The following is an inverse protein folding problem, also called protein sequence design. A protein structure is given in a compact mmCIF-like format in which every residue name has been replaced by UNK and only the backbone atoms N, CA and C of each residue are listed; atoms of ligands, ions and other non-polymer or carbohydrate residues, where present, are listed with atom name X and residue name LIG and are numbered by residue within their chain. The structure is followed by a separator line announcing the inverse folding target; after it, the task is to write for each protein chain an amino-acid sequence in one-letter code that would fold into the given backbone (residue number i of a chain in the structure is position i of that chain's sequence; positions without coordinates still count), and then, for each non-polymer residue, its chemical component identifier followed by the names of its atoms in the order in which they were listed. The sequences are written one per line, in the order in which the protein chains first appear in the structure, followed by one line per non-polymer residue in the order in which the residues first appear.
data_IF_836295537702
#
_entry.id   IF_836295537702
#
_cell.length_a   1.000
_cell.length_b   1.000
_cell.length_c   1.000
_cell.angle_alpha   90.00
_cell.angle_beta   90.00
_cell.angle_gamma   90.00
#
_symmetry.space_group_name_H-M   'P 1'
#
loop_
_entity.id
_entity.type
_entity.pdbx_description
1 polymer ?
#
# COMPACT_ATOMS: atom_id res chain seq x y z
N UNK A 1 8.97 12.11 -21.46
CA UNK A 1 10.19 11.17 -20.52
C UNK A 1 9.31 10.25 -19.64
N UNK A 2 9.70 9.15 -19.92
CA UNK A 2 8.62 8.45 -18.38
C UNK A 2 9.88 8.48 -17.15
N UNK A 3 9.42 8.26 -16.29
CA UNK A 3 10.28 8.37 -15.19
C UNK A 3 9.52 6.97 -14.39
N UNK A 4 10.38 5.89 -14.13
CA UNK A 4 9.55 5.01 -13.29
C UNK A 4 10.09 4.54 -11.92
N UNK A 5 9.49 4.27 -11.01
CA UNK A 5 9.04 4.63 -9.60
C UNK A 5 8.48 2.67 -9.61
N UNK A 6 9.99 2.44 -8.59
CA UNK A 6 9.38 0.87 -8.17
C UNK A 6 9.15 0.60 -6.63
N UNK A 7 8.47 -0.06 -6.45
CA UNK A 7 7.56 -0.02 -4.80
C UNK A 7 8.16 -1.51 -4.73
N UNK A 8 8.17 -1.69 -3.01
CA UNK A 8 8.72 -2.50 -2.43
C UNK A 8 7.44 -2.83 -1.32
N UNK A 9 7.48 -4.16 0.36
CA UNK A 9 6.85 -3.42 0.96
C UNK A 9 5.46 -3.62 1.01
N UNK A 10 5.29 -3.82 2.53
CA UNK A 10 3.56 -4.18 2.49
C UNK A 10 2.76 -3.01 3.43
N UNK A 11 1.41 -2.63 4.08
CA UNK A 11 0.99 -2.10 4.56
C UNK A 11 -0.25 -2.87 5.03
N UNK A 12 0.04 -3.75 6.83
CA UNK A 12 -0.59 -4.88 6.75
C UNK A 12 -2.21 -4.27 7.28
N UNK A 13 -3.24 -4.49 7.07
CA UNK A 13 -4.29 -4.18 7.55
C UNK A 13 -5.05 -5.22 8.81
N UNK A 14 -5.68 -4.61 9.91
CA UNK A 14 -6.04 -5.71 10.91
C UNK A 14 -7.43 -4.61 11.57
N UNK A 15 -8.25 -5.04 12.06
CA UNK A 15 -8.82 -6.60 11.06
C UNK A 15 -9.08 -5.96 9.44
N UNK A 16 -9.10 -7.47 9.15
CA UNK A 16 -9.35 -7.77 7.61
C UNK A 16 -10.63 -6.49 6.71
N UNK A 17 -10.02 -6.63 5.35
CA UNK A 17 -11.39 -6.08 4.70
C UNK A 17 -11.83 -6.85 3.69
N UNK A 18 -13.25 -7.23 3.15
CA UNK A 18 -14.14 -8.05 2.61
C UNK A 18 -13.33 -7.24 1.29
N UNK A 19 -12.83 -8.42 0.52
CA UNK A 19 -12.34 -8.33 -0.73
C UNK A 19 -13.23 -7.39 -1.44
N UNK A 20 -14.42 -7.82 -1.55
CA UNK A 20 -15.50 -7.56 -3.03
C UNK A 20 -15.72 -6.16 -3.17
N UNK A 21 -15.65 -5.85 -1.79
CA UNK A 21 -15.55 -3.89 -2.11
C UNK A 21 -14.30 -3.37 -2.50
N UNK A 22 -13.08 -3.73 -1.93
CA UNK A 22 -12.08 -3.35 -2.71
C UNK A 22 -11.86 -3.51 -3.74
N UNK A 23 -12.41 -4.80 -4.37
CA UNK A 23 -12.08 -5.03 -5.70
C UNK A 23 -13.14 -4.10 -6.67
N UNK A 24 -13.99 -4.02 -5.89
CA UNK A 24 -15.22 -3.31 -7.04
C UNK A 24 -14.90 -1.92 -6.69
N UNK A 25 -14.26 -1.28 -5.81
CA UNK A 25 -13.26 0.29 -6.54
C UNK A 25 -12.03 0.29 -6.71
N UNK A 26 -12.02 -1.25 -7.25
CA UNK A 26 -10.73 -0.88 -8.62
C UNK A 26 -8.71 -1.51 -7.82
N UNK A 27 -8.82 -1.79 -6.61
CA UNK A 27 -8.06 -2.24 -6.20
C UNK A 27 -7.43 -3.87 -6.25
N UNK A 28 -6.73 -4.09 -6.39
CA UNK A 28 -5.94 -5.87 -7.81
C UNK A 28 -5.32 -6.69 -6.73
N UNK A 29 -4.92 -7.56 -6.65
CA UNK A 29 -3.63 -8.80 -6.20
C UNK A 29 -2.64 -8.13 -6.90
N UNK A 30 -1.36 -8.42 -6.52
CA UNK A 30 0.11 -7.94 -7.32
C UNK A 30 -0.31 -8.79 -8.57
N UNK A 31 -0.14 -8.33 -9.68
CA UNK A 31 -0.23 -8.58 -10.86
C UNK A 31 -1.04 -8.30 -11.91
N UNK A 32 -2.04 -8.28 -11.10
CA UNK A 32 -3.40 -7.51 -12.02
C UNK A 32 -3.32 -6.19 -12.45
N UNK A 33 -2.92 -5.78 -13.61
CA UNK A 33 -3.19 -4.44 -13.96
C UNK A 33 -4.51 -3.65 -13.50
N UNK A 34 -4.50 -2.53 -13.26
CA UNK A 34 -6.12 -1.43 -13.17
C UNK A 34 -5.65 -0.18 -12.94
N UNK A 35 -6.17 0.86 -13.06
CA UNK A 35 -5.90 1.78 -12.81
C UNK A 35 -5.40 2.90 -11.15
N UNK A 36 -5.10 2.23 -10.79
CA UNK A 36 -4.31 2.09 -9.11
C UNK A 36 -2.57 1.72 -9.22
N UNK A 37 -2.31 3.04 -8.48
CA UNK A 37 -0.92 3.11 -8.07
C UNK A 37 -0.63 1.74 -6.83
N UNK A 38 -1.07 1.43 -6.04
CA UNK A 38 -0.62 0.09 -5.32
C UNK A 38 -1.82 -0.95 -5.56
N UNK A 39 -1.08 -2.28 -5.32
CA UNK A 39 -1.83 -3.37 -5.32
C UNK A 39 -2.37 -3.83 -3.87
N UNK A 40 -3.21 -4.94 -3.88
CA UNK A 40 -3.76 -5.04 -2.46
C UNK A 40 -3.38 -6.90 -2.39
N UNK A 41 -2.80 -7.22 -0.83
CA UNK A 41 -3.01 -8.93 -0.55
C UNK A 41 -4.40 -9.45 0.08
N UNK A 42 -4.64 -10.62 -0.42
CA UNK A 42 -5.89 -11.01 -0.88
C UNK A 42 -5.96 -12.43 -0.08
N UNK A 43 -6.29 -12.55 0.77
CA UNK A 43 -6.24 -14.11 1.56
C UNK A 43 -7.71 -14.89 0.94
N UNK A 44 -7.73 -16.09 0.62
CA UNK A 44 -9.04 -16.97 0.86
C UNK A 44 -9.16 -17.50 2.01
N UNK A 45 -10.01 -17.70 2.95
CA UNK A 45 -10.35 -18.32 3.97
C UNK A 45 -11.81 -19.23 3.59
N UNK A 46 -11.51 -20.40 4.02
CA UNK A 46 -12.98 -21.55 3.68
C UNK A 46 -13.40 -21.48 5.06
N UNK A 47 -14.95 -21.44 4.05
CA UNK A 47 -15.95 -21.20 5.28
C UNK A 47 -16.26 -22.52 5.91
N UNK A 48 -16.25 -22.60 6.91
CA UNK A 48 -16.62 -23.60 7.50
C UNK A 48 -18.16 -24.21 7.54
N UNK A 49 -18.11 -25.70 7.25
CA UNK A 49 -19.48 -26.09 6.67
C UNK A 49 -20.00 -26.05 5.35
N UNK A 50 -19.15 -25.18 4.94
CA UNK A 50 -19.93 -25.38 3.27
C UNK A 50 -18.26 -25.44 1.94
N UNK A 51 -18.49 -26.89 1.87
CA UNK A 51 -17.71 -27.27 1.04
C UNK A 51 -17.07 -25.91 -0.25
N UNK A 52 -16.42 -25.57 -0.73
CA UNK A 52 -15.94 -25.15 -2.19
C UNK A 52 -16.22 -23.27 -1.64
N UNK A 53 -16.77 -23.25 -0.49
CA UNK A 53 -16.92 -21.74 -0.20
C UNK A 53 -15.55 -21.37 0.18
N UNK A 54 -15.37 -20.30 0.13
CA UNK A 54 -14.16 -18.99 0.63
C UNK A 54 -14.39 -17.71 0.69
N UNK A 55 -14.35 -16.95 2.04
CA UNK A 55 -14.37 -15.66 2.29
C UNK A 55 -13.50 -15.26 2.03
N UNK A 56 -13.43 -14.13 0.65
CA UNK A 56 -11.79 -13.32 0.66
C UNK A 56 -11.96 -12.03 1.17
N UNK A 57 -10.34 -11.47 1.79
CA UNK A 57 -10.29 -10.93 2.68
C UNK A 57 -8.73 -9.88 2.17
N UNK A 58 -8.77 -8.67 1.98
CA UNK A 58 -7.66 -7.92 2.02
C UNK A 58 -6.94 -7.73 3.20
N UNK A 59 -5.51 -8.15 3.53
CA UNK A 59 -4.78 -8.13 4.47
C UNK A 59 -3.82 -7.32 4.15
N UNK A 60 -3.32 -6.80 3.15
CA UNK A 60 -2.34 -5.88 3.27
C UNK A 60 -2.56 -4.82 2.17
N UNK A 61 -1.85 -3.44 2.11
CA UNK A 61 -1.34 -2.62 0.31
C UNK A 61 -0.55 -3.38 0.31
N UNK A 62 -0.11 -3.48 -0.88
CA UNK A 62 0.95 -3.79 -1.43
C UNK A 62 1.28 -3.41 -2.87
N UNK A 63 2.68 -3.21 -2.64
CA UNK A 63 3.51 -2.52 -3.97
C UNK A 63 2.95 -3.31 -5.38
N UNK A 64 2.33 -2.59 -6.80
CA UNK A 64 2.58 -3.08 -7.63
C UNK A 64 3.41 -3.88 -8.49
N UNK A 65 3.12 -5.03 -9.13
CA UNK A 65 4.47 -5.86 -9.57
C UNK A 65 4.98 -5.32 -10.73
N UNK A 66 6.03 -4.37 -11.00
CA UNK A 66 6.68 -4.23 -12.23
C UNK A 66 7.33 -2.71 -11.88
N UNK A 67 7.80 -2.38 -13.24
CA UNK A 67 8.17 -0.84 -13.39
C UNK A 67 6.97 0.30 -13.56
N UNK A 68 6.41 0.96 -13.22
CA UNK A 68 5.37 1.44 -13.07
C UNK A 68 5.13 3.07 -12.89
N UNK A 69 4.40 4.00 -13.55
CA UNK A 69 4.75 5.44 -12.59
C UNK A 69 3.53 5.52 -12.31
N UNK A 70 4.25 5.72 -10.55
CA UNK A 70 3.34 5.77 -9.43
C UNK A 70 3.09 7.25 -8.53
N UNK A 71 2.31 8.14 -9.95
CA UNK A 71 2.62 9.44 -9.30
C UNK A 71 1.16 9.82 -8.31
N UNK A 72 0.61 8.42 -7.89
CA UNK A 72 -0.78 8.30 -6.95
C UNK A 72 -0.77 7.52 -6.11
N UNK A 73 0.59 7.08 -5.80
CA UNK A 73 0.49 5.65 -4.82
C UNK A 73 0.54 6.17 -3.10
N UNK A 74 0.47 7.53 -3.06
CA UNK A 74 -0.01 7.88 -1.63
C UNK A 74 -1.47 8.27 -1.62
N UNK A 75 -2.14 8.96 -2.63
CA UNK A 75 -3.46 9.44 -2.78
C UNK A 75 -4.02 7.74 -2.79
N UNK A 76 -3.79 6.66 -3.12
CA UNK A 76 -4.56 5.63 -3.38
C UNK A 76 -4.35 4.82 -2.36
N UNK A 77 -3.15 5.15 -1.60
CA UNK A 77 -3.09 4.42 0.13
C UNK A 77 -3.99 5.46 0.63
N UNK A 78 -4.42 6.51 0.34
CA UNK A 78 -5.49 7.69 1.42
C UNK A 78 -6.30 6.78 0.89
N UNK A 79 -7.14 6.87 -0.19
CA UNK A 79 -8.43 6.55 -0.51
C UNK A 79 -8.84 5.12 -0.39
N UNK A 80 -7.76 4.26 0.29
CA UNK A 80 -8.32 2.86 0.89
C UNK A 80 -8.10 3.20 2.70
N UNK A 81 -7.46 3.92 3.67
CA UNK A 81 -7.65 4.54 4.68
C UNK A 81 -8.58 5.45 4.56
N UNK A 82 -9.27 6.41 3.98
CA UNK A 82 -10.45 7.15 4.00
C UNK A 82 -11.50 6.26 3.69
N UNK A 83 -11.89 5.15 3.19
CA UNK A 83 -12.98 4.67 2.91
C UNK A 83 -13.39 3.05 3.77
N UNK A 84 -12.56 2.70 4.22
CA UNK A 84 -11.91 1.48 5.06
C UNK A 84 -11.31 1.29 6.47
N UNK A 85 -10.95 2.56 6.74
CA UNK A 85 -9.99 3.01 8.18
C UNK A 85 -10.32 2.77 9.25
N UNK A 86 -11.55 2.82 9.55
CA UNK A 86 -12.48 3.31 10.65
C UNK A 86 -12.24 1.85 11.35
N UNK A 87 -11.94 1.98 12.30
CA UNK A 87 -11.87 0.90 13.30
C UNK A 87 -10.79 -0.43 13.18
N UNK A 88 -9.73 -0.14 12.37
CA UNK A 88 -8.67 -0.50 11.58
C UNK A 88 -7.28 -0.30 12.19
N UNK A 89 -6.19 -0.63 12.10
CA UNK A 89 -4.64 -0.88 12.26
C UNK A 89 -4.02 -0.86 11.26
N UNK A 90 -3.07 0.61 10.75
CA UNK A 90 -2.29 -0.01 9.46
C UNK A 90 -0.78 -0.54 10.01
N UNK A 91 -0.14 -1.20 9.80
CA UNK A 91 1.51 -1.89 10.32
C UNK A 91 2.33 -1.81 8.99
N UNK A 92 3.41 -1.23 9.34
CA UNK A 92 4.41 -1.66 7.80
C UNK A 92 4.28 0.11 7.05
N UNK A 93 4.97 -0.48 5.81
CA UNK A 93 5.06 0.54 5.39
C UNK A 93 5.17 0.53 3.85
N UNK A 94 5.13 1.04 2.64
CA UNK A 94 6.11 0.93 1.18
C UNK A 94 7.11 1.39 0.86
N UNK A 95 7.97 1.00 0.37
CA UNK A 95 9.17 1.80 -0.25
C UNK A 95 9.05 1.89 -1.68
N UNK A 96 9.07 3.11 -2.13
CA UNK A 96 9.13 3.64 -3.42
C UNK A 96 11.21 4.44 -3.46
N UNK A 97 11.32 3.69 -5.11
CA UNK A 97 12.45 4.51 -5.27
C UNK A 97 12.52 4.86 -6.68
N UNK A 98 12.55 6.46 -7.60
CA UNK A 98 12.73 6.55 -8.35
C UNK A 98 14.16 6.48 -8.91
N UNK A 99 14.77 7.14 -10.85
CA UNK A 99 15.41 6.92 -11.07
C UNK A 99 16.69 7.68 -10.78
N UNK A 100 16.33 8.87 -9.94
CA UNK A 100 17.04 9.89 -9.39
C UNK A 100 18.04 9.91 -7.45
N UNK A 101 19.04 9.95 -7.35
CA UNK A 101 19.02 10.22 -6.30
C UNK A 101 18.43 11.15 -5.20
N UNK A 102 17.41 11.07 -4.41
CA UNK A 102 16.81 11.98 -3.98
C UNK A 102 15.05 10.93 -3.86
N UNK A 103 15.21 10.13 -4.77
CA UNK A 103 13.69 9.41 -5.34
C UNK A 103 13.50 8.38 -4.08
N UNK A 104 13.55 8.37 -3.28
CA UNK A 104 13.75 7.26 -2.28
C UNK A 104 13.03 7.82 -0.90
N UNK A 105 11.72 7.23 -0.91
CA UNK A 105 10.74 7.69 -0.24
C UNK A 105 9.85 6.61 0.38
N UNK A 106 9.37 6.23 1.79
CA UNK A 106 8.35 5.25 2.37
C UNK A 106 7.07 6.26 2.38
N UNK A 107 5.74 4.96 2.28
CA UNK A 107 4.42 5.21 2.52
C UNK A 107 3.85 4.69 3.58
N UNK A 108 3.61 5.84 4.44
CA UNK A 108 3.60 5.09 5.90
C UNK A 108 1.85 5.49 6.53
N UNK A 109 1.25 4.70 6.99
CA UNK A 109 0.18 5.46 7.62
C UNK A 109 0.54 5.82 9.18
N UNK A 110 -0.01 7.36 9.40
CA UNK A 110 0.34 8.12 10.86
C UNK A 110 -1.27 8.86 10.78
N UNK A 111 -1.86 8.66 11.84
CA UNK A 111 -3.08 9.28 12.40
C UNK A 111 -4.32 8.77 11.41
N UNK A 112 -4.25 8.27 10.59
CA UNK A 112 -5.03 8.07 9.97
C UNK A 112 -5.12 8.83 8.12
N UNK A 113 -3.80 9.19 8.01
CA UNK A 113 -3.26 9.71 7.01
C UNK A 113 -2.09 8.93 6.12
N UNK A 114 -2.10 8.56 4.85
CA UNK A 114 -1.07 8.64 4.67
C UNK A 114 0.10 9.29 4.28
N UNK A 115 0.91 9.00 4.42
CA UNK A 115 1.82 9.75 4.64
C UNK A 115 3.42 9.87 4.29
N UNK A 116 3.98 10.55 3.11
CA UNK A 116 5.13 10.22 2.14
C UNK A 116 6.68 11.00 3.02
N UNK A 117 7.67 9.74 3.60
CA UNK A 117 8.32 9.88 4.68
C UNK A 117 9.60 9.98 3.51
N UNK A 118 10.67 10.83 3.17
CA UNK A 118 11.57 11.09 2.72
C UNK A 118 12.78 10.61 3.91
N UNK A 119 13.93 9.87 3.57
CA UNK A 119 14.74 9.47 4.50
C UNK A 119 16.11 10.98 4.37
N UNK A 120 15.78 11.29 5.74
CA UNK A 120 16.94 12.23 6.28
C UNK A 120 18.26 11.31 6.87
N UNK A 121 19.37 12.20 6.95
CA UNK A 121 20.33 11.98 7.02
C UNK A 121 20.47 12.80 8.96
N UNK A 122 20.43 12.28 9.95
CA UNK A 122 20.26 12.93 11.39
C UNK A 122 21.42 13.06 11.86
N UNK A 123 22.49 13.93 12.42
CA UNK A 123 23.62 13.79 12.68
C UNK A 123 23.42 13.73 14.26
N UNK A 124 24.35 13.04 15.12
CA UNK A 124 24.45 13.53 16.67
C UNK A 124 24.24 14.10 17.63
N UNK A 125 24.57 15.38 16.56
CA UNK A 125 24.33 17.09 17.55
C UNK A 125 21.86 17.72 16.54
N UNK A 126 21.65 16.33 16.03
CA UNK A 126 20.72 16.50 15.78
C UNK A 126 19.78 17.71 14.55
N UNK A 127 21.45 18.09 13.86
CA UNK A 127 21.04 18.56 12.83
C UNK A 127 20.76 17.51 11.58
N UNK A 128 20.48 18.24 10.37
CA UNK A 128 19.75 17.37 9.93
C UNK A 128 20.43 17.56 8.11
N UNK A 129 20.87 16.16 7.41
CA UNK A 129 21.16 16.52 5.93
C UNK A 129 20.65 16.04 5.03
N UNK A 130 20.40 16.60 3.77
CA UNK A 130 19.73 15.96 3.00
C UNK A 130 20.68 14.92 1.83
#
# INVERSE_FOLDING_TARGET
MSYDVRFTGEIGIHPPIPADDVIAAGFHAPGRFGDKDVAVTVIETPIDGVPGAYRRQVTAIAACMGSYTAYKAVEHVQEIVSRWGEGRTFTGYLQGWGEEPGDVFRIVIRDGRAVEVQPRIVWPDGSEGV
#
